data_IF_581612902280
#
_entry.id   IF_581612902280
#
_cell.length_a   1.000
_cell.length_b   1.000
_cell.length_c   1.000
_cell.angle_alpha   90.00
_cell.angle_beta   90.00
_cell.angle_gamma   90.00
#
_symmetry.space_group_name_H-M   'P 1'
#
loop_
_entity.id
_entity.type
_entity.pdbx_description
1 polymer ?
#
# COMPACT_ATOMS: atom_id res chain seq x y z
N UNK A 1 11.14 -0.89 2.95
CA UNK A 1 11.96 0.27 3.10
C UNK A 1 13.42 0.51 3.32
N UNK A 2 14.00 0.95 3.41
CA UNK A 2 15.57 1.07 4.12
C UNK A 2 15.36 2.00 4.95
N UNK A 3 15.91 1.80 6.37
CA UNK A 3 16.05 2.91 7.51
C UNK A 3 16.97 3.17 8.35
N UNK A 4 17.32 4.43 8.49
CA UNK A 4 18.39 4.43 9.21
C UNK A 4 18.55 3.46 10.33
N UNK A 5 19.96 3.12 10.58
CA UNK A 5 20.16 2.09 12.38
C UNK A 5 20.18 2.77 12.87
N UNK A 6 19.24 3.21 14.38
CA UNK A 6 19.13 4.11 15.34
C UNK A 6 18.25 3.15 16.43
N UNK A 7 19.08 3.62 17.76
CA UNK A 7 18.40 2.65 18.69
C UNK A 7 17.14 2.38 19.09
N UNK A 8 15.73 3.32 18.81
CA UNK A 8 14.61 3.44 18.58
C UNK A 8 13.96 2.74 17.76
N UNK A 9 14.37 2.91 16.82
CA UNK A 9 14.07 1.88 15.53
C UNK A 9 14.18 0.34 15.59
N UNK A 10 15.42 0.43 16.55
CA UNK A 10 15.99 -1.15 16.58
C UNK A 10 15.88 -1.39 17.52
N UNK A 11 15.44 -1.07 18.81
CA UNK A 11 15.32 -1.30 20.15
C UNK A 11 14.30 -2.67 20.09
N UNK A 12 13.38 -3.55 19.28
CA UNK A 12 12.53 -4.38 19.42
C UNK A 12 13.37 -5.66 19.28
N UNK A 13 14.64 -5.73 18.17
CA UNK A 13 15.20 -7.01 17.99
C UNK A 13 16.82 -6.66 18.31
N UNK A 14 17.01 -5.53 18.98
CA UNK A 14 18.54 -5.76 19.60
C UNK A 14 18.69 -4.18 20.32
N UNK A 15 20.19 -4.01 20.28
CA UNK A 15 20.98 -2.76 20.51
C UNK A 15 21.79 -2.17 19.20
N UNK A 16 21.84 -0.68 19.39
CA UNK A 16 22.78 -0.20 18.45
C UNK A 16 23.76 0.57 19.56
N UNK A 17 25.25 0.27 18.95
CA UNK A 17 26.32 0.87 19.63
C UNK A 17 27.06 2.16 19.06
N UNK A 18 26.56 3.51 19.42
CA UNK A 18 26.76 4.98 19.43
C UNK A 18 28.00 5.28 19.93
N UNK A 19 29.16 4.31 20.59
CA UNK A 19 30.21 4.83 20.15
C UNK A 19 31.62 3.66 19.32
N UNK A 20 32.46 3.94 18.95
CA UNK A 20 33.43 3.42 18.18
C UNK A 20 34.11 2.20 19.53
N UNK A 21 34.27 2.92 20.43
CA UNK A 21 34.96 2.44 21.59
C UNK A 21 34.72 1.29 22.05
N UNK A 22 33.59 1.10 22.35
CA UNK A 22 32.63 -0.11 22.69
C UNK A 22 32.77 -1.50 21.98
N UNK A 23 32.58 -0.96 20.67
CA UNK A 23 32.39 -2.00 19.82
C UNK A 23 33.83 -2.51 19.62
N UNK A 24 34.61 -1.82 19.36
CA UNK A 24 36.10 -2.25 19.52
C UNK A 24 36.56 -3.27 20.08
N UNK A 25 35.97 -2.91 21.66
CA UNK A 25 36.54 -3.99 22.32
C UNK A 25 35.84 -5.38 22.35
N UNK A 26 34.54 -5.10 22.03
CA UNK A 26 33.77 -6.97 21.81
C UNK A 26 34.59 -7.26 20.33
N UNK A 27 34.49 -6.54 19.39
CA UNK A 27 35.27 -7.40 18.14
C UNK A 27 36.44 -7.37 18.26
N UNK A 28 37.26 -6.55 18.70
CA UNK A 28 38.68 -6.62 18.27
C UNK A 28 39.85 -7.77 19.50
N UNK A 29 38.72 -8.23 20.54
CA UNK A 29 39.11 -9.18 21.53
C UNK A 29 39.46 -10.45 20.73
N UNK A 30 38.78 -11.37 19.49
CA UNK A 30 38.15 -12.16 18.91
C UNK A 30 38.64 -11.54 17.70
N UNK A 31 40.07 -11.78 16.09
CA UNK A 31 39.59 -11.63 15.14
C UNK A 31 38.54 -12.40 14.27
N UNK A 32 37.19 -12.23 14.76
CA UNK A 32 35.90 -12.72 13.85
C UNK A 32 36.04 -12.45 12.44
N UNK A 33 36.79 -13.89 12.09
CA UNK A 33 36.36 -13.91 10.40
C UNK A 33 35.40 -12.75 9.20
N UNK A 34 35.81 -12.37 8.79
CA UNK A 34 35.10 -11.46 8.08
C UNK A 34 34.39 -12.16 6.66
N UNK A 35 32.92 -12.64 7.15
CA UNK A 35 31.79 -13.19 6.02
C UNK A 35 32.29 -12.16 5.04
N UNK A 36 32.33 -12.65 3.85
CA UNK A 36 31.94 -11.82 2.24
C UNK A 36 30.70 -12.31 1.89
N UNK A 37 30.25 -11.09 1.56
CA UNK A 37 29.03 -11.04 0.94
C UNK A 37 28.75 -10.66 -0.64
N UNK A 38 28.10 -11.17 -1.28
CA UNK A 38 27.76 -10.86 -2.57
C UNK A 38 26.50 -10.55 -3.36
N UNK A 39 26.42 -9.99 -3.79
CA UNK A 39 24.92 -9.36 -4.34
C UNK A 39 23.83 -10.89 -5.13
N UNK A 40 22.83 -10.82 -4.61
CA UNK A 40 22.03 -12.33 -5.10
C UNK A 40 21.36 -12.96 -3.90
N UNK A 41 21.27 -14.12 -4.13
CA UNK A 41 20.19 -14.76 -2.64
C UNK A 41 20.82 -14.61 -1.02
N UNK A 42 19.92 -14.47 -0.43
CA UNK A 42 20.37 -13.94 1.24
C UNK A 42 20.08 -14.66 1.63
N UNK A 43 20.79 -15.25 2.52
CA UNK A 43 20.69 -16.32 3.97
C UNK A 43 20.10 -15.66 4.81
N UNK A 44 18.52 -15.97 5.39
CA UNK A 44 18.49 -15.80 7.02
C UNK A 44 18.91 -16.51 8.03
N UNK A 45 19.68 -16.18 8.82
CA UNK A 45 19.59 -16.43 10.11
C UNK A 45 18.64 -16.31 11.44
N UNK A 46 18.66 -17.19 12.08
CA UNK A 46 18.23 -17.11 13.47
C UNK A 46 19.35 -16.92 15.14
N UNK A 47 19.40 -15.92 15.27
CA UNK A 47 20.14 -15.16 16.24
C UNK A 47 20.18 -16.51 17.46
N UNK A 48 21.11 -17.30 17.88
CA UNK A 48 21.01 -17.96 18.90
C UNK A 48 21.16 -17.76 20.38
N UNK A 49 22.05 -16.93 19.96
CA UNK A 49 23.31 -15.96 21.18
C UNK A 49 23.02 -14.59 20.82
N UNK A 50 22.56 -13.88 21.60
CA UNK A 50 23.18 -12.05 21.08
C UNK A 50 24.61 -12.08 19.98
N UNK A 51 23.89 -11.53 18.98
CA UNK A 51 24.84 -11.56 17.73
C UNK A 51 25.42 -10.16 17.24
N UNK A 52 26.61 -10.18 17.42
CA UNK A 52 26.89 -8.41 17.13
C UNK A 52 27.54 -8.65 15.76
N UNK A 53 26.80 -7.84 15.13
CA UNK A 53 27.44 -7.39 13.43
C UNK A 53 28.08 -6.19 12.81
N UNK A 54 28.86 -5.74 11.98
CA UNK A 54 29.74 -4.78 11.87
C UNK A 54 30.03 -4.26 10.39
N UNK A 55 29.61 -3.61 9.56
CA UNK A 55 30.36 -3.41 8.42
C UNK A 55 31.97 -3.18 8.47
N UNK A 56 32.24 -4.22 7.36
CA UNK A 56 33.79 -3.92 7.52
C UNK A 56 34.02 -3.61 6.13
N UNK A 57 33.60 -3.52 4.69
CA UNK A 57 33.86 -3.23 3.50
C UNK A 57 32.50 -3.20 3.34
N UNK A 58 32.07 -1.99 2.11
CA UNK A 58 31.23 -2.19 1.01
C UNK A 58 30.12 -0.96 1.58
N UNK A 59 28.91 -1.56 1.51
CA UNK A 59 27.65 -1.40 2.21
C UNK A 59 26.44 -2.24 2.45
N UNK A 60 26.01 -2.87 3.48
CA UNK A 60 25.18 -3.62 3.66
C UNK A 60 24.15 -3.29 4.29
N UNK A 61 22.76 -3.65 3.91
CA UNK A 61 21.49 -3.76 4.77
C UNK A 61 21.21 -5.03 5.59
N UNK A 62 21.19 -4.70 6.65
CA UNK A 62 20.89 -5.68 7.87
C UNK A 62 19.16 -5.51 8.08
N UNK A 63 18.52 -6.93 7.49
CA UNK A 63 17.74 -7.17 7.70
C UNK A 63 16.94 -7.96 9.03
N UNK A 64 15.81 -7.59 9.62
CA UNK A 64 15.67 -8.37 10.89
C UNK A 64 13.91 -8.57 11.27
N UNK A 65 13.95 -9.61 11.72
CA UNK A 65 12.23 -9.98 11.82
C UNK A 65 12.40 -10.68 13.29
N UNK A 66 11.17 -10.51 13.83
CA UNK A 66 10.95 -11.64 15.68
C UNK A 66 10.41 -12.94 15.17
N UNK A 67 9.84 -12.62 13.87
CA UNK A 67 9.16 -13.94 13.60
C UNK A 67 9.67 -14.94 12.11
N UNK A 68 10.52 -14.42 11.73
CA UNK A 68 10.91 -14.50 10.30
C UNK A 68 10.40 -14.46 9.25
N UNK A 69 9.32 -13.46 9.13
CA UNK A 69 8.60 -12.94 8.31
C UNK A 69 8.04 -10.91 8.59
N UNK A 70 7.80 -10.22 7.54
CA UNK A 70 7.79 -9.51 8.08
C UNK A 70 8.99 -8.23 8.43
N UNK A 71 10.09 -8.51 7.26
CA UNK A 71 11.40 -8.27 8.13
C UNK A 71 11.79 -6.26 7.95
N UNK A 72 11.80 -5.84 8.94
CA UNK A 72 12.65 -4.51 8.93
C UNK A 72 13.96 -4.13 8.36
N UNK A 73 14.37 -3.39 7.34
CA UNK A 73 15.64 -3.30 6.97
C UNK A 73 16.15 -1.72 7.43
N UNK A 74 17.36 -1.96 8.04
CA UNK A 74 18.59 -1.04 8.54
C UNK A 74 19.75 -0.98 7.66
N UNK A 75 19.72 0.34 6.93
CA UNK A 75 21.66 0.61 6.70
C UNK A 75 22.93 0.61 7.93
N UNK A 76 23.32 -0.56 7.52
CA UNK A 76 24.31 -0.77 8.89
C UNK A 76 25.44 0.10 8.77
N UNK A 77 25.25 1.34 8.91
CA UNK A 77 26.33 2.55 9.48
C UNK A 77 27.29 2.42 10.65
N UNK A 78 26.80 1.44 11.45
CA UNK A 78 27.36 1.27 12.61
C UNK A 78 27.15 0.20 13.44
N UNK A 79 28.41 -0.32 14.16
CA UNK A 79 27.43 -1.74 14.66
C UNK A 79 26.14 -1.80 15.58
N UNK A 80 25.75 -3.13 15.61
CA UNK A 80 24.64 -3.33 16.03
C UNK A 80 24.60 -4.54 16.86
N UNK A 81 24.59 -5.35 17.96
CA UNK A 81 23.70 -6.33 18.07
C UNK A 81 22.40 -6.92 18.24
N UNK A 82 22.22 -7.79 17.39
CA UNK A 82 21.21 -8.35 17.73
C UNK A 82 20.49 -9.31 18.48
N UNK A 83 19.35 -9.23 19.04
CA UNK A 83 18.97 -10.27 20.48
C UNK A 83 18.79 -11.69 20.10
N UNK A 84 19.37 -12.56 21.13
CA UNK A 84 18.74 -13.85 21.09
C UNK A 84 17.27 -13.86 20.67
N UNK A 85 17.24 -14.96 19.38
CA UNK A 85 15.91 -15.37 18.82
C UNK A 85 15.51 -14.65 17.41
N UNK A 86 15.90 -13.34 17.37
CA UNK A 86 15.48 -12.74 16.30
C UNK A 86 16.20 -13.53 15.41
N UNK A 87 15.26 -13.68 14.16
CA UNK A 87 16.16 -13.78 12.36
C UNK A 87 16.16 -11.98 11.96
N UNK A 88 17.54 -12.73 11.06
CA UNK A 88 18.35 -11.69 10.60
C UNK A 88 19.03 -12.10 8.95
N UNK A 89 19.33 -11.28 8.42
CA UNK A 89 19.62 -11.59 7.22
C UNK A 89 20.58 -10.11 6.85
N UNK A 90 22.13 -10.50 5.86
CA UNK A 90 22.69 -9.51 5.42
C UNK A 90 22.86 -9.50 4.20
N UNK A 91 22.40 -8.48 3.39
CA UNK A 91 22.73 -7.72 2.49
C UNK A 91 23.53 -7.09 2.07
N UNK A 92 24.24 -7.14 0.82
CA UNK A 92 25.67 -6.59 0.39
C UNK A 92 24.74 -5.55 -0.61
N UNK A 93 25.00 -4.39 -0.55
CA UNK A 93 23.96 -3.24 -0.96
C UNK A 93 24.51 -2.05 -2.05
N UNK A 94 24.77 -1.85 -3.24
CA UNK A 94 25.62 -1.46 -4.33
C UNK A 94 26.64 -2.65 -4.73
N UNK A 95 26.85 -3.72 -4.38
CA UNK A 95 27.89 -4.43 -4.77
C UNK A 95 28.37 -5.70 -3.63
N UNK A 96 29.42 -6.19 -3.92
CA UNK A 96 30.35 -6.75 -2.77
C UNK A 96 30.65 -6.07 -1.16
N UNK A 97 30.36 -6.89 -0.46
CA UNK A 97 30.54 -6.30 0.84
C UNK A 97 31.37 -6.98 2.04
N UNK A 98 32.08 -6.67 3.19
CA UNK A 98 32.71 -7.52 4.40
C UNK A 98 31.65 -7.19 5.10
N UNK A 99 31.20 -8.03 6.26
CA UNK A 99 30.98 -8.20 7.55
C UNK A 99 31.78 -8.67 8.65
N UNK A 100 31.64 -7.50 9.75
CA UNK A 100 32.80 -8.72 10.76
C UNK A 100 30.87 -9.13 11.85
N UNK A 101 31.21 -10.57 12.11
CA UNK A 101 30.07 -10.84 13.04
C UNK A 101 30.52 -11.45 14.15
N UNK A 102 30.01 -11.30 15.01
CA UNK A 102 30.40 -12.23 16.45
C UNK A 102 29.79 -12.50 17.08
N UNK A 103 29.27 -13.89 17.98
CA UNK A 103 28.09 -14.77 18.60
C UNK A 103 28.70 -15.59 19.65
N UNK A 104 28.23 -15.41 20.75
CA UNK A 104 28.97 -16.96 21.38
C UNK A 104 28.39 -18.10 20.71
N UNK A 105 27.51 -18.46 19.91
CA UNK A 105 26.93 -20.06 19.60
C UNK A 105 26.56 -18.96 17.97
N UNK A 106 26.98 -20.54 16.90
CA UNK A 106 26.80 -19.94 15.31
C UNK A 106 25.09 -19.35 15.21
N UNK A 107 24.67 -19.08 14.39
CA UNK A 107 23.51 -18.59 14.00
C UNK A 107 22.86 -19.48 13.14
N UNK A 108 21.69 -20.37 13.43
CA UNK A 108 20.90 -21.16 12.98
C UNK A 108 20.67 -20.75 11.45
N UNK A 109 20.91 -21.39 10.53
CA UNK A 109 20.44 -20.76 9.10
C UNK A 109 19.30 -21.44 8.66
N UNK A 110 18.81 -20.49 8.47
CA UNK A 110 17.01 -20.39 8.29
C UNK A 110 16.49 -20.83 6.86
N UNK A 111 17.53 -20.91 5.72
CA UNK A 111 16.98 -20.77 4.21
C UNK A 111 18.26 -19.87 3.59
N UNK A 112 17.68 -20.02 2.18
CA UNK A 112 17.76 -18.29 1.56
C UNK A 112 16.42 -17.99 1.01
N UNK A 113 16.72 -16.62 0.96
CA UNK A 113 15.39 -16.15 0.57
C UNK A 113 16.42 -15.01 -0.75
N UNK A 114 15.32 -14.45 -1.96
CA UNK A 114 15.64 -14.04 -2.80
C UNK A 114 15.82 -12.08 -2.60
N UNK A 115 16.98 -11.43 -3.04
CA UNK A 115 17.42 -10.16 -2.69
C UNK A 115 15.95 -9.33 -2.63
N UNK A 116 15.18 -9.40 -3.72
CA UNK A 116 13.92 -8.79 -3.94
C UNK A 116 13.12 -8.33 -2.23
N UNK A 117 13.66 -8.77 -0.92
CA UNK A 117 12.84 -8.24 -0.04
C UNK A 117 13.24 -7.08 0.26
N UNK A 118 14.74 -6.15 -0.55
CA UNK A 118 15.14 -4.81 -0.27
C UNK A 118 14.44 -3.77 -0.78
N UNK A 119 13.83 -3.79 -2.10
CA UNK A 119 12.91 -2.55 -2.73
C UNK A 119 11.84 -2.82 -2.72
N UNK A 120 11.36 -1.72 -2.98
CA UNK A 120 9.64 -1.57 -2.67
C UNK A 120 8.87 -1.66 -4.25
N UNK A 121 8.25 -2.92 -4.54
CA UNK A 121 7.61 -2.85 -5.46
C UNK A 121 6.14 -2.58 -5.60
N UNK A 122 5.58 -1.95 -6.99
CA UNK A 122 4.08 -1.93 -7.08
C UNK A 122 3.18 -2.90 -7.08
N UNK A 123 2.13 -3.02 -5.81
CA UNK A 123 1.35 -4.10 -5.85
C UNK A 123 0.21 -4.03 -6.97
N UNK A 124 0.04 -3.12 -7.11
CA UNK A 124 -0.65 -2.60 -8.47
C UNK A 124 -0.59 -1.62 -9.48
N UNK A 125 -1.24 -1.33 -10.54
CA UNK A 125 -0.92 -0.66 -11.51
C UNK A 125 -2.65 -0.05 -12.25
N UNK A 126 -2.22 1.45 -12.12
CA UNK A 126 -3.52 1.96 -13.11
C UNK A 126 -2.26 2.24 -14.61
N UNK A 127 -2.81 1.36 -15.41
CA UNK A 127 -2.16 0.77 -16.73
C UNK A 127 -2.98 2.61 -17.61
N UNK A 128 -3.69 2.32 -17.40
CA UNK A 128 -4.50 3.59 -18.74
C UNK A 128 -5.86 4.48 -18.07
N UNK A 129 -5.87 5.51 -18.67
CA UNK A 129 -7.29 6.34 -17.87
C UNK A 129 -7.63 6.84 -19.75
N UNK A 130 -9.00 6.41 -20.22
CA UNK A 130 -9.75 6.67 -21.04
C UNK A 130 -10.98 7.97 -21.01
N UNK A 131 -11.36 8.08 -19.91
CA UNK A 131 -11.79 9.74 -19.97
C UNK A 131 -11.89 9.88 -18.18
N UNK A 132 -12.32 11.50 -18.65
CA UNK A 132 -12.04 11.86 -17.71
C UNK A 132 -12.58 13.72 -17.57
N UNK A 133 -13.91 13.44 -16.95
CA UNK A 133 -14.86 14.42 -17.11
C UNK A 133 -15.58 14.94 -16.07
N UNK A 134 -15.22 16.53 -15.56
CA UNK A 134 -16.29 17.16 -14.93
C UNK A 134 -17.57 17.09 -15.38
N UNK A 135 -18.63 16.81 -15.15
CA UNK A 135 -19.97 16.95 -15.30
C UNK A 135 -20.98 17.70 -14.58
N UNK A 136 -21.45 18.76 -15.36
CA UNK A 136 -22.81 19.90 -15.16
C UNK A 136 -23.99 19.42 -15.58
N UNK A 137 -24.96 18.72 -14.83
CA UNK A 137 -26.03 18.37 -15.69
C UNK A 137 -27.15 19.35 -15.02
N UNK A 138 -28.34 19.49 -16.25
CA UNK A 138 -29.55 19.94 -15.68
C UNK A 138 -30.51 18.75 -14.97
N UNK A 139 -31.67 19.93 -14.27
CA UNK A 139 -32.22 19.35 -13.53
C UNK A 139 -33.14 17.99 -13.73
N UNK A 140 -33.44 16.41 -13.56
CA UNK A 140 -34.18 15.53 -13.99
C UNK A 140 -32.91 15.30 -14.89
N UNK A 141 -31.83 14.97 -15.05
CA UNK A 141 -30.29 14.73 -15.69
C UNK A 141 -30.93 13.13 -15.68
N UNK A 142 -31.04 12.22 -16.88
CA UNK A 142 -30.84 11.02 -17.16
C UNK A 142 -29.74 10.48 -18.01
N UNK A 143 -29.44 9.12 -17.38
CA UNK A 143 -28.74 8.66 -17.90
C UNK A 143 -28.57 7.36 -18.38
N UNK A 144 -28.96 6.84 -19.41
CA UNK A 144 -30.44 5.75 -19.94
C UNK A 144 -29.19 4.09 -19.43
N UNK A 145 -27.84 4.53 -19.10
CA UNK A 145 -26.97 3.44 -18.96
C UNK A 145 -26.13 2.79 -20.38
N UNK A 146 -25.12 2.56 -19.37
CA UNK A 146 -23.85 1.86 -20.66
C UNK A 146 -23.66 0.28 -19.77
N UNK A 147 -22.73 -0.31 -20.48
CA UNK A 147 -21.22 -1.37 -20.27
C UNK A 147 -19.78 -0.95 -20.93
N UNK A 148 -19.43 -0.83 -20.01
CA UNK A 148 -17.86 -1.42 -21.16
C UNK A 148 -17.00 -1.81 -20.42
N UNK A 149 -15.42 -2.12 -20.98
CA UNK A 149 -15.14 -3.40 -20.29
C UNK A 149 -13.76 -2.47 -19.16
N UNK A 150 -13.76 -1.29 -19.09
CA UNK A 150 -12.88 -0.42 -17.99
C UNK A 150 -13.83 -0.31 -16.39
N UNK A 151 -12.83 -0.20 -15.52
CA UNK A 151 -13.46 0.01 -14.86
C UNK A 151 -14.08 1.96 -14.55
N UNK A 152 -15.02 2.03 -13.54
CA UNK A 152 -15.36 3.71 -13.92
C UNK A 152 -15.84 4.04 -12.28
N UNK A 153 -14.81 5.16 -12.33
CA UNK A 153 -15.20 6.04 -10.72
C UNK A 153 -16.30 6.99 -11.13
N UNK A 154 -17.03 7.18 -10.21
CA UNK A 154 -18.33 8.24 -10.22
C UNK A 154 -18.31 9.18 -8.94
N UNK A 155 -17.90 10.20 -8.75
CA UNK A 155 -17.78 11.45 -7.67
C UNK A 155 -18.54 11.98 -7.56
N UNK A 156 -19.50 12.19 -6.88
CA UNK A 156 -20.55 13.50 -6.83
C UNK A 156 -20.42 14.63 -5.76
N UNK A 157 -19.98 15.77 -6.79
CA UNK A 157 -19.31 16.95 -5.96
C UNK A 157 -20.51 17.73 -5.70
N UNK A 158 -21.67 17.82 -6.39
CA UNK A 158 -22.73 18.70 -5.79
C UNK A 158 -24.42 17.87 -6.02
N UNK A 159 -25.13 18.17 -5.02
CA UNK A 159 -26.45 17.59 -5.47
C UNK A 159 -26.51 16.30 -4.94
N UNK A 160 -27.31 15.64 -5.70
CA UNK A 160 -27.65 13.79 -5.57
C UNK A 160 -27.38 13.12 -7.10
N UNK A 161 -27.18 11.69 -6.85
CA UNK A 161 -27.05 11.62 -8.05
C UNK A 161 -27.84 9.53 -7.66
N UNK A 162 -28.56 9.34 -8.01
CA UNK A 162 -29.16 8.06 -8.53
C UNK A 162 -28.17 6.96 -8.97
N UNK A 163 -27.90 6.08 -8.90
CA UNK A 163 -26.72 5.49 -9.22
C UNK A 163 -27.51 3.99 -9.52
N UNK A 164 -27.64 2.95 -10.66
CA UNK A 164 -28.30 1.89 -10.77
C UNK A 164 -27.70 0.85 -11.66
N UNK A 165 -27.71 -0.19 -11.04
CA UNK A 165 -25.95 -1.35 -11.25
C UNK A 165 -26.78 -2.57 -11.27
N UNK A 166 -27.07 -2.92 -12.23
CA UNK A 166 -27.83 -4.69 -12.64
C UNK A 166 -29.00 -4.88 -11.62
N UNK A 167 -29.34 -3.52 -11.86
CA UNK A 167 -30.73 -3.67 -11.29
C UNK A 167 -31.14 -2.79 -9.67
N UNK A 168 -30.05 -2.64 -9.31
CA UNK A 168 -30.14 -2.37 -7.45
C UNK A 168 -29.66 -0.85 -7.61
N UNK A 169 -30.48 -0.20 -7.05
CA UNK A 169 -30.01 1.25 -6.93
C UNK A 169 -29.64 1.99 -5.73
N UNK A 170 -28.94 2.76 -5.77
CA UNK A 170 -27.94 3.74 -4.67
C UNK A 170 -27.80 5.04 -5.09
N UNK A 171 -28.70 5.91 -3.82
CA UNK A 171 -28.49 7.27 -3.83
C UNK A 171 -27.08 8.11 -3.34
N UNK A 172 -26.30 8.03 -4.36
CA UNK A 172 -25.25 9.24 -4.22
C UNK A 172 -25.15 10.39 -3.66
N UNK A 173 -24.56 11.14 -3.02
CA UNK A 173 -25.23 12.31 -2.09
C UNK A 173 -23.66 12.99 -2.46
N UNK A 174 -23.57 14.27 -2.07
CA UNK A 174 -22.31 15.01 -2.00
C UNK A 174 -21.20 14.83 -1.08
N UNK A 175 -20.01 14.27 -1.72
CA UNK A 175 -19.00 13.56 -1.26
C UNK A 175 -18.92 12.14 -1.16
N UNK A 176 -20.34 11.92 -2.30
CA UNK A 176 -20.38 10.37 -2.13
C UNK A 176 -19.68 9.71 -3.32
N UNK A 177 -18.98 8.23 -3.16
CA UNK A 177 -18.43 8.17 -4.79
C UNK A 177 -18.89 6.56 -4.85
N UNK A 178 -18.63 5.79 -6.14
CA UNK A 178 -18.94 4.51 -6.43
C UNK A 178 -17.80 3.64 -7.51
N UNK A 179 -17.45 2.85 -7.62
CA UNK A 179 -16.88 2.37 -8.48
C UNK A 179 -17.22 1.42 -9.59
N UNK A 180 -17.46 1.02 -10.87
CA UNK A 180 -18.53 -0.10 -11.31
C UNK A 180 -17.45 -0.58 -12.34
N UNK A 181 -17.87 -2.15 -11.92
CA UNK A 181 -16.98 -3.19 -12.65
C UNK A 181 -16.40 -3.65 -14.35
N UNK A 182 -15.74 -3.70 -14.36
CA UNK A 182 -15.46 -3.97 -16.34
C UNK A 182 -17.47 -4.82 -16.52
N UNK A 183 -17.16 -4.71 -17.61
CA UNK A 183 -18.81 -5.01 -18.66
C UNK A 183 -20.02 -5.02 -17.72
N UNK A 184 -19.68 -4.27 -16.17
CA UNK A 184 -21.24 -3.94 -15.45
C UNK A 184 -22.15 -3.08 -16.01
N UNK A 185 -23.57 -2.84 -16.23
CA UNK A 185 -24.33 -2.32 -16.42
C UNK A 185 -24.69 -1.63 -15.85
N UNK A 186 -24.81 -0.48 -16.11
CA UNK A 186 -24.99 1.06 -15.05
C UNK A 186 -25.63 2.24 -15.60
N UNK A 187 -26.37 2.84 -14.85
CA UNK A 187 -27.33 3.98 -15.69
C UNK A 187 -27.13 4.75 -13.81
N UNK A 188 -27.22 6.10 -14.49
CA UNK A 188 -27.42 7.21 -13.40
C UNK A 188 -28.13 7.96 -14.04
N UNK A 189 -29.17 9.14 -12.77
CA UNK A 189 -30.51 10.00 -12.88
C UNK A 189 -29.99 11.04 -11.66
N UNK A 190 -31.04 12.08 -11.50
CA UNK A 190 -31.53 12.65 -10.71
C UNK A 190 -32.70 13.13 -10.76
N UNK A 191 -32.94 13.26 -9.48
CA UNK A 191 -34.29 13.66 -9.42
C UNK A 191 -34.63 15.07 -9.75
N UNK A 192 -36.08 15.56 -10.19
CA UNK A 192 -36.61 16.31 -10.54
C UNK A 192 -36.53 17.72 -9.73
N UNK A 193 -35.46 19.11 -10.26
CA UNK A 193 -35.35 19.60 -9.18
C UNK A 193 -33.74 19.61 -8.66
N UNK A 194 -32.96 18.33 -9.05
CA UNK A 194 -31.90 18.51 -8.60
C UNK A 194 -30.76 18.33 -9.83
N UNK A 195 -29.90 19.42 -9.90
CA UNK A 195 -29.11 19.25 -10.34
C UNK A 195 -27.29 19.09 -10.38
N UNK A 196 -27.07 17.73 -10.70
CA UNK A 196 -26.18 17.26 -9.97
C UNK A 196 -24.49 17.58 -11.19
N UNK A 197 -23.39 18.02 -10.16
CA UNK A 197 -22.32 17.96 -10.61
C UNK A 197 -21.45 16.82 -10.17
N UNK A 198 -20.32 16.28 -11.06
CA UNK A 198 -19.74 15.08 -10.22
C UNK A 198 -18.85 14.58 -11.54
N UNK A 199 -18.01 14.06 -11.24
CA UNK A 199 -16.68 13.79 -11.94
C UNK A 199 -16.83 12.31 -12.57
N UNK A 200 -16.65 11.45 -13.78
CA UNK A 200 -16.62 10.11 -14.18
C UNK A 200 -14.85 10.00 -14.26
N UNK A 201 -14.59 9.29 -13.85
CA UNK A 201 -13.09 8.44 -14.70
C UNK A 201 -13.23 7.35 -14.86
N UNK A 202 -13.09 6.60 -16.32
CA UNK A 202 -12.86 5.44 -16.68
C UNK A 202 -11.17 5.07 -17.23
N UNK A 203 -11.22 3.62 -16.63
CA UNK A 203 -9.77 3.14 -16.48
C UNK A 203 -9.56 1.89 -16.48
N UNK A 204 -8.56 1.65 -16.79
CA UNK A 204 -7.36 -0.12 -16.25
C UNK A 204 -6.80 0.20 -15.25
N UNK A 205 -6.76 -1.28 -14.55
CA UNK A 205 -6.74 -1.45 -13.20
C UNK A 205 -5.42 -2.99 -13.70
N UNK A 206 -4.44 -3.39 -13.21
CA UNK A 206 -4.13 -4.61 -12.74
C UNK A 206 -3.25 -4.56 -11.31
N UNK A 207 -2.91 -6.44 -10.93
CA UNK A 207 -2.18 -6.52 -9.80
C UNK A 207 -2.96 -6.32 -8.70
N UNK A 208 -4.88 -5.56 -8.68
CA UNK A 208 -5.16 -5.69 -6.91
C UNK A 208 -6.39 -6.77 -7.11
N UNK A 209 -6.45 -6.71 -5.95
CA UNK A 209 -8.18 -7.48 -5.99
C UNK A 209 -9.07 -6.28 -6.36
N UNK A 210 -9.81 -6.11 -7.32
CA UNK A 210 -10.86 -4.60 -7.56
C UNK A 210 -12.18 -5.55 -6.65
N UNK A 211 -12.47 -6.61 -5.88
CA UNK A 211 -13.64 -6.89 -5.44
C UNK A 211 -14.31 -6.27 -4.33
N UNK A 212 -13.01 -5.59 -3.40
CA UNK A 212 -13.12 -4.84 -2.78
C UNK A 212 -13.47 -3.19 -3.18
N UNK A 213 -13.77 -2.64 -4.26
CA UNK A 213 -13.77 -1.90 -4.30
C UNK A 213 -15.05 -1.68 -5.60
N UNK A 214 -15.58 -2.34 -5.87
CA UNK A 214 -17.20 -3.16 -6.84
C UNK A 214 -18.61 -2.64 -5.98
N UNK A 215 -19.23 -2.39 -6.34
CA UNK A 215 -20.59 -2.52 -5.54
C UNK A 215 -20.71 -1.60 -4.01
N UNK A 216 -19.67 -0.94 -3.98
CA UNK A 216 -20.01 -0.39 -2.79
C UNK A 216 -19.65 0.94 -2.72
N UNK A 217 -20.71 1.96 -2.12
CA UNK A 217 -20.55 3.69 -1.97
C UNK A 217 -19.48 3.29 -0.87
N UNK A 218 -18.76 4.90 -1.04
CA UNK A 218 -17.83 5.40 -0.44
C UNK A 218 -17.91 6.53 -0.11
N UNK A 219 -17.70 7.36 1.04
CA UNK A 219 -17.79 8.57 1.36
C UNK A 219 -16.40 9.48 1.29
N UNK A 220 -15.70 9.83 0.50
CA UNK A 220 -14.89 10.19 0.10
C UNK A 220 -13.78 10.72 1.24
N UNK A 221 -12.81 10.75 1.64
CA UNK A 221 -12.24 11.34 2.86
C UNK A 221 -11.27 12.43 2.10
N UNK A 222 -11.27 13.64 2.70
CA UNK A 222 -10.31 14.86 2.03
C UNK A 222 -9.62 14.93 1.21
N UNK A 223 -8.75 14.09 1.40
CA UNK A 223 -7.56 13.68 0.78
C UNK A 223 -7.64 12.95 -0.58
N UNK A 224 -9.16 11.91 -0.62
CA UNK A 224 -9.32 11.67 -1.96
C UNK A 224 -9.98 12.95 -2.79
N UNK A 225 -10.55 13.80 -1.76
CA UNK A 225 -11.42 14.72 -2.50
C UNK A 225 -10.13 15.59 -3.42
N UNK A 226 -9.16 16.65 -2.66
CA UNK A 226 -8.30 17.43 -2.54
C UNK A 226 -7.25 16.57 -4.08
N UNK A 227 -7.39 15.12 -4.35
CA UNK A 227 -6.36 14.56 -5.27
C UNK A 227 -7.49 14.96 -6.81
N UNK A 228 -8.48 14.21 -6.56
CA UNK A 228 -9.75 14.69 -7.59
C UNK A 228 -9.42 16.50 -8.36
N UNK A 229 -9.66 17.47 -7.16
CA UNK A 229 -9.27 18.77 -7.65
C UNK A 229 -7.81 18.61 -8.28
N UNK A 230 -6.96 18.22 -7.81
CA UNK A 230 -5.75 18.28 -8.31
C UNK A 230 -5.49 18.16 -9.53
N UNK A 231 -6.37 16.78 -9.75
CA UNK A 231 -6.38 16.06 -11.07
C UNK A 231 -7.15 17.13 -12.09
N UNK A 232 -8.35 17.53 -11.80
CA UNK A 232 -8.93 18.47 -13.06
C UNK A 232 -8.52 19.87 -12.84
N UNK A 233 -7.31 20.14 -12.12
CA UNK A 233 -6.36 21.47 -12.48
C UNK A 233 -5.48 21.15 -13.15
N UNK A 234 -4.57 19.94 -13.42
CA UNK A 234 -3.95 19.52 -13.94
C UNK A 234 -4.37 18.96 -15.48
N UNK A 235 -5.27 18.76 -15.39
CA UNK A 235 -5.93 18.66 -16.65
C UNK A 235 -6.87 19.85 -17.92
N UNK A 236 -6.38 21.16 -16.68
CA UNK A 236 -6.89 22.15 -17.28
C UNK A 236 -5.43 22.81 -17.87
N UNK A 237 -4.40 22.74 -17.34
CA UNK A 237 -3.28 22.76 -17.73
C UNK A 237 -1.70 21.72 -18.31
N UNK A 238 -2.51 21.09 -19.15
CA UNK A 238 -1.71 19.97 -19.34
C UNK A 238 -0.43 20.52 -20.08
N UNK A 239 0.35 19.92 -19.50
CA UNK A 239 2.49 19.96 -19.82
C UNK A 239 2.53 18.65 -19.87
N UNK A 240 4.20 19.05 -20.16
CA UNK A 240 5.38 17.68 -20.12
C UNK A 240 4.93 16.90 -18.70
N UNK A 241 4.34 15.43 -19.07
CA UNK A 241 4.26 14.47 -17.58
C UNK A 241 2.97 14.67 -17.17
N UNK A 242 1.93 15.48 -17.33
CA UNK A 242 0.35 15.64 -16.56
C UNK A 242 -0.04 14.15 -16.55
N UNK A 243 0.02 13.60 -17.56
CA UNK A 243 -0.35 12.16 -17.53
C UNK A 243 -0.30 11.39 -16.70
N UNK A 244 1.58 10.84 -16.41
CA UNK A 244 1.86 10.48 -15.19
C UNK A 244 1.82 10.79 -13.64
N UNK A 245 1.46 12.14 -13.96
CA UNK A 245 0.92 13.04 -12.50
C UNK A 245 -0.80 12.37 -12.11
N UNK A 246 -1.86 12.38 -13.15
CA UNK A 246 -2.54 11.89 -13.40
C UNK A 246 -3.10 10.73 -12.84
N UNK A 247 -2.19 9.59 -13.81
CA UNK A 247 -2.53 8.48 -13.14
C UNK A 247 -1.49 8.12 -11.69
N UNK A 248 -0.91 9.12 -11.38
CA UNK A 248 -0.37 8.72 -9.49
C UNK A 248 -1.32 9.28 -8.93
N UNK A 249 -2.14 10.09 -9.18
CA UNK A 249 -3.06 10.54 -8.21
C UNK A 249 -4.35 9.72 -7.84
N UNK A 250 -4.89 8.81 -9.34
CA UNK A 250 -5.46 8.07 -9.81
C UNK A 250 -5.05 6.89 -8.68
N UNK A 251 -3.88 6.95 -8.67
CA UNK A 251 -2.88 5.56 -7.84
C UNK A 251 -3.42 5.59 -6.36
N UNK A 252 -3.47 6.98 -5.79
CA UNK A 252 -3.57 7.72 -4.58
C UNK A 252 -5.06 7.34 -4.28
N UNK A 253 -5.75 7.38 -5.00
CA UNK A 253 -7.38 7.27 -4.81
C UNK A 253 -7.75 6.46 -4.89
N UNK A 254 -7.34 5.59 -5.39
CA UNK A 254 -7.19 3.75 -5.62
C UNK A 254 -6.78 3.33 -3.82
N UNK A 255 -5.78 3.72 -3.45
CA UNK A 255 -5.05 2.84 -2.42
C UNK A 255 -6.09 3.69 -0.93
N UNK A 256 -6.03 4.39 -0.80
CA UNK A 256 -6.81 5.41 0.21
C UNK A 256 -8.38 4.57 0.11
N UNK A 257 -9.10 4.14 -1.03
CA UNK A 257 -10.83 3.68 -0.94
C UNK A 257 -9.99 1.89 -0.90
N UNK A 258 -8.89 1.59 -1.19
CA UNK A 258 -8.64 -0.22 -0.74
C UNK A 258 -8.33 -0.28 0.76
N UNK A 259 -7.99 0.92 1.66
CA UNK A 259 -7.15 0.66 2.69
C UNK A 259 -8.74 0.98 3.70
N UNK A 260 -9.56 1.79 3.49
CA UNK A 260 -11.09 1.84 4.11
C UNK A 260 -11.61 0.51 3.59
N UNK A 261 -11.52 0.35 2.53
CA UNK A 261 -12.77 -1.02 1.99
C UNK A 261 -12.24 -1.99 3.18
N UNK A 262 -10.52 -2.25 3.78
CA UNK A 262 -9.91 -3.15 4.54
C UNK A 262 -9.81 -2.61 5.76
N UNK A 263 -10.37 -1.83 6.29
CA UNK A 263 -10.47 -1.51 7.90
C UNK A 263 -11.56 -2.81 8.32
N UNK A 264 -10.97 -3.51 9.63
CA UNK A 264 -12.16 -4.51 9.82
C UNK A 264 -13.30 -3.98 10.46
N UNK A 265 -13.13 -2.48 11.02
CA UNK A 265 -14.19 -1.49 12.03
C UNK A 265 -15.32 -1.67 10.61
N UNK A 266 -15.02 -1.45 9.53
CA UNK A 266 -16.38 -0.91 8.64
C UNK A 266 -16.99 -2.51 8.11
N UNK A 267 -16.09 -3.58 8.09
CA UNK A 267 -16.64 -5.22 7.92
C UNK A 267 -17.64 -5.72 8.39
N UNK A 268 -17.54 -5.39 10.27
CA UNK A 268 -18.04 -5.39 10.94
C UNK A 268 -19.48 -5.05 10.75
N UNK A 269 -19.33 -3.77 10.63
CA UNK A 269 -20.73 -2.96 10.36
C UNK A 269 -21.44 -3.15 8.82
N UNK A 270 -21.12 -3.64 7.82
CA UNK A 270 -21.18 -4.21 6.56
C UNK A 270 -22.07 -5.52 7.28
N UNK A 271 -21.43 -6.88 7.70
CA UNK A 271 -22.00 -7.69 8.21
C UNK A 271 -23.14 -7.65 9.07
N UNK A 272 -23.17 -6.43 9.86
CA UNK A 272 -24.36 -6.41 10.75
C UNK A 272 -25.60 -5.60 9.71
N UNK A 273 -25.26 -4.99 8.94
CA UNK A 273 -26.30 -4.26 7.87
C UNK A 273 -26.73 -5.66 7.05
N UNK A 274 -25.89 -6.38 6.79
CA UNK A 274 -26.49 -7.20 5.10
C UNK A 274 -27.78 -8.29 6.43
N UNK A 275 -27.08 -8.86 7.18
CA UNK A 275 -27.90 -9.91 8.72
C UNK A 275 -29.17 -8.65 9.21
N UNK A 276 -29.58 -7.67 9.04
CA UNK A 276 -30.26 -6.87 9.48
C UNK A 276 -31.14 -6.66 8.13
N UNK A 277 -31.32 -6.90 6.87
CA UNK A 277 -31.38 -6.95 5.70
C UNK A 277 -32.50 -7.78 5.30
N UNK A 278 -31.15 -9.33 5.79
CA UNK A 278 -31.45 -10.43 5.34
C UNK A 278 -32.85 -10.84 6.15
N UNK A 279 -32.98 -10.28 7.63
CA UNK A 279 -33.97 -10.83 9.18
C UNK A 279 -35.08 -9.92 8.54
N UNK A 280 -35.17 -8.51 7.90
CA UNK A 280 -36.24 -8.06 7.83
C UNK A 280 -37.28 -8.89 6.35
N UNK A 281 -36.68 -9.56 5.50
CA UNK A 281 -36.89 -10.43 3.89
C UNK A 281 -37.80 -11.41 4.58
N UNK A 282 -37.38 -12.10 5.80
CA UNK A 282 -38.18 -13.08 6.46
C UNK A 282 -39.26 -12.86 7.01
N UNK A 283 -39.38 -11.71 7.57
CA UNK A 283 -40.52 -11.94 8.64
C UNK A 283 -41.75 -10.80 8.10
N UNK A 284 -41.26 -10.65 6.52
CA UNK A 284 -42.40 -9.76 5.71
C UNK A 284 -42.98 -10.59 4.67
N UNK A 285 -42.95 -12.25 4.97
CA UNK A 285 -43.91 -12.88 4.40
C UNK A 285 -45.77 -13.70 5.16
#
# INVERSE_FOLDING_TARGET
>A
MIQNLNQFAFQEFGSVVSERSQAAQHVSKNAAPSLQLVPGDVTVYRATADTWVNCGTGSIVLSVSTDGEGFHHFYLDKPACIRQGVCFALNPFKGNAAVQMHSASQPENMGTKPEALLRLERSFHVDGLYTFFYQEKEQGFLFSGESHPMLELTYVDQGALHSVVDGAETVLKQGDLVIYGPNQWHMQYADIGVAPRFVTISFDLTGADISLLLNRKFTAPQKVVALLKNMLREQEEMDAYSGDIILTQLTQILICLLRDASDPRDQKLQTANSVHSENEIIHGA
#
